data_IF_131163209958
#
_entry.id   IF_131163209958
#
_cell.length_a   1.000
_cell.length_b   1.000
_cell.length_c   1.000
_cell.angle_alpha   90.00
_cell.angle_beta   90.00
_cell.angle_gamma   90.00
#
_symmetry.space_group_name_H-M   'P 1'
#
loop_
_entity.id
_entity.type
_entity.pdbx_description
1 polymer ?
#
# COMPACT_ATOMS: atom_id res chain seq x y z
N UNK A 1 -14.27 -18.53 -41.96
CA UNK A 1 -14.54 -17.58 -41.15
C UNK A 1 -15.10 -18.30 -39.72
N UNK A 2 -15.32 -19.06 -39.29
CA UNK A 2 -15.50 -19.04 -37.82
C UNK A 2 -14.41 -19.55 -37.09
N UNK A 3 -13.29 -20.32 -38.04
CA UNK A 3 -12.21 -20.40 -37.12
C UNK A 3 -11.78 -19.39 -37.19
N UNK A 4 -10.95 -18.45 -38.07
CA UNK A 4 -10.06 -17.19 -37.83
C UNK A 4 -11.39 -16.29 -36.60
N UNK A 5 -12.36 -16.40 -36.08
CA UNK A 5 -13.18 -15.61 -35.36
C UNK A 5 -12.28 -16.33 -34.18
N UNK A 6 -12.56 -17.68 -33.39
CA UNK A 6 -12.11 -18.11 -32.82
C UNK A 6 -11.13 -17.94 -32.32
N UNK A 7 -10.10 -17.67 -32.85
CA UNK A 7 -8.82 -17.35 -33.03
C UNK A 7 -8.68 -16.46 -32.03
N UNK A 8 -8.90 -15.18 -32.89
CA UNK A 8 -9.23 -13.92 -32.40
C UNK A 8 -9.86 -13.53 -31.02
N UNK A 9 -11.31 -14.38 -30.56
CA UNK A 9 -11.53 -14.20 -29.18
C UNK A 9 -10.68 -14.89 -28.00
N UNK A 10 -9.91 -16.41 -28.56
CA UNK A 10 -9.29 -16.35 -27.51
C UNK A 10 -8.25 -15.35 -27.68
N UNK A 11 -7.35 -14.55 -28.35
CA UNK A 11 -6.06 -13.68 -28.05
C UNK A 11 -6.93 -12.57 -27.06
N UNK A 12 -8.18 -12.09 -27.17
CA UNK A 12 -8.73 -11.38 -26.81
C UNK A 12 -9.22 -11.86 -25.37
N UNK A 13 -9.27 -12.73 -25.04
CA UNK A 13 -9.27 -13.49 -23.64
C UNK A 13 -8.14 -13.81 -22.78
N UNK A 14 -7.32 -14.06 -23.54
CA UNK A 14 -5.84 -14.26 -23.14
C UNK A 14 -4.99 -12.95 -22.57
N UNK A 15 -5.56 -12.00 -23.17
CA UNK A 15 -5.07 -10.32 -23.02
C UNK A 15 -5.49 -9.36 -22.04
N UNK A 16 -7.13 -10.10 -21.53
CA UNK A 16 -7.71 -9.63 -20.59
C UNK A 16 -7.32 -10.37 -19.14
N UNK A 17 -6.92 -11.48 -19.26
CA UNK A 17 -6.87 -12.29 -18.09
C UNK A 17 -5.29 -11.61 -17.68
N UNK A 18 -4.37 -11.40 -18.62
CA UNK A 18 -2.86 -10.77 -18.29
C UNK A 18 -3.04 -9.22 -17.56
N UNK A 19 -4.08 -8.30 -18.19
CA UNK A 19 -4.43 -7.31 -17.65
C UNK A 19 -5.39 -7.12 -16.03
N UNK A 20 -5.71 -8.07 -15.72
CA UNK A 20 -6.42 -8.47 -15.28
C UNK A 20 -5.84 -8.45 -13.39
N UNK A 21 -4.69 -8.67 -13.36
CA UNK A 21 -3.96 -9.29 -12.59
C UNK A 21 -2.80 -8.12 -12.15
N UNK A 22 -2.79 -6.46 -12.86
CA UNK A 22 -1.94 -5.97 -12.05
C UNK A 22 -2.88 -4.54 -12.19
N UNK A 23 -4.00 -4.54 -11.13
CA UNK A 23 -4.03 -3.15 -10.48
C UNK A 23 -2.87 -2.49 -9.43
N UNK A 24 -2.38 -1.43 -9.93
CA UNK A 24 -1.20 -0.84 -9.08
C UNK A 24 -1.60 0.15 -8.99
N UNK A 25 -1.48 1.03 -7.10
CA UNK A 25 -1.62 2.02 -6.93
C UNK A 25 -0.97 3.27 -7.59
N UNK A 26 -1.18 4.31 -7.94
CA UNK A 26 -0.77 5.99 -8.56
C UNK A 26 0.82 5.69 -7.50
N UNK A 27 2.09 5.97 -8.90
CA UNK A 27 3.06 6.39 -8.42
C UNK A 27 3.19 8.09 -8.90
N UNK A 28 2.41 8.51 -9.49
CA UNK A 28 2.63 9.75 -10.06
C UNK A 28 1.96 10.71 -8.66
N UNK A 29 2.10 12.02 -8.36
CA UNK A 29 1.38 12.95 -7.02
C UNK A 29 0.05 13.47 -7.40
N UNK A 30 -0.39 13.08 -8.96
CA UNK A 30 -1.50 14.26 -9.04
C UNK A 30 -2.22 12.49 -9.08
N UNK A 31 -2.54 11.67 -9.51
CA UNK A 31 -3.29 10.65 -9.22
C UNK A 31 -3.29 10.66 -8.05
N UNK A 32 -2.55 10.19 -7.26
CA UNK A 32 -2.19 9.87 -6.07
C UNK A 32 -2.78 10.89 -4.94
N UNK A 33 -2.79 11.95 -5.42
CA UNK A 33 -3.52 13.17 -4.72
C UNK A 33 -5.08 13.13 -4.67
N UNK A 34 -5.33 12.19 -5.20
CA UNK A 34 -7.01 12.14 -5.30
C UNK A 34 -7.35 11.08 -4.48
N UNK A 35 -6.62 9.67 -4.44
CA UNK A 35 -6.78 8.89 -3.92
C UNK A 35 -6.53 9.10 -2.67
N UNK A 36 -5.90 9.93 -2.20
CA UNK A 36 -5.51 10.94 -0.70
C UNK A 36 -6.22 11.08 -0.40
N UNK A 37 -7.00 11.83 -1.12
CA UNK A 37 -8.30 12.88 -0.69
C UNK A 37 -9.35 11.71 -0.36
N UNK A 38 -9.60 10.66 -1.34
CA UNK A 38 -10.75 9.95 -0.74
C UNK A 38 -10.49 8.63 0.13
N UNK A 39 -9.25 8.28 0.64
CA UNK A 39 -8.40 7.53 1.43
C UNK A 39 -8.96 8.90 2.92
N UNK A 40 -8.51 9.59 2.68
CA UNK A 40 -8.29 10.28 4.05
C UNK A 40 -9.99 10.67 4.25
N UNK A 41 -11.16 10.77 3.72
CA UNK A 41 -12.86 10.74 3.57
C UNK A 41 -12.84 9.15 4.66
N UNK A 42 -12.38 8.49 3.87
CA UNK A 42 -13.25 7.25 3.91
C UNK A 42 -12.73 7.08 5.62
N UNK A 43 -11.16 7.33 5.80
CA UNK A 43 -10.73 7.32 7.51
C UNK A 43 -10.67 8.02 8.33
N UNK A 44 -11.53 8.96 7.73
CA UNK A 44 -11.66 9.99 8.77
C UNK A 44 -10.20 11.07 9.42
N UNK A 45 -9.17 11.12 8.19
CA UNK A 45 -8.34 11.65 8.65
C UNK A 45 -8.18 13.03 8.25
N UNK A 46 -7.58 13.79 9.65
CA UNK A 46 -7.77 15.47 9.20
C UNK A 46 -6.57 15.91 10.04
N UNK A 47 -5.65 17.00 9.18
CA UNK A 47 -4.55 17.38 9.55
C UNK A 47 -4.83 18.73 10.06
N UNK A 48 -4.07 19.29 11.21
CA UNK A 48 -4.00 20.74 11.73
C UNK A 48 -3.10 21.56 10.20
N UNK A 49 -2.32 21.54 9.81
CA UNK A 49 -1.56 22.63 9.15
C UNK A 49 -1.76 21.93 7.46
N UNK A 50 -1.57 22.95 6.36
CA UNK A 50 -1.20 22.59 5.34
C UNK A 50 0.15 21.85 5.09
N UNK A 51 1.26 22.55 6.01
CA UNK A 51 2.92 21.79 6.15
C UNK A 51 2.89 20.01 6.61
N UNK A 52 1.83 19.61 7.49
CA UNK A 52 1.41 18.54 8.06
C UNK A 52 0.73 17.55 7.12
N UNK A 53 -0.08 17.87 6.37
CA UNK A 53 -0.77 17.65 5.53
C UNK A 53 -0.08 17.02 4.24
N UNK A 54 0.68 18.38 3.73
CA UNK A 54 1.67 17.93 2.88
C UNK A 54 2.86 16.93 3.16
N UNK A 55 3.58 16.65 4.38
CA UNK A 55 4.41 15.63 4.67
C UNK A 55 3.41 14.32 4.86
N UNK A 56 2.40 14.18 5.23
CA UNK A 56 1.38 12.98 5.08
C UNK A 56 1.18 12.67 3.99
N UNK A 57 0.66 13.67 3.07
CA UNK A 57 0.90 13.23 1.40
C UNK A 57 2.46 12.44 0.98
N UNK A 58 3.16 13.04 1.58
CA UNK A 58 4.52 12.59 0.65
C UNK A 58 4.51 10.85 1.29
N UNK A 59 4.40 10.80 2.59
CA UNK A 59 4.69 9.44 3.42
C UNK A 59 3.55 8.35 2.53
N UNK A 60 1.86 8.92 2.28
CA UNK A 60 1.47 8.05 1.99
C UNK A 60 2.06 7.61 0.62
N UNK A 61 2.44 8.60 -0.26
CA UNK A 61 2.75 8.43 -1.98
C UNK A 61 4.10 7.56 -1.67
N UNK A 62 5.01 7.23 -1.07
CA UNK A 62 6.03 6.41 -0.68
C UNK A 62 5.10 4.93 -0.04
N UNK A 63 4.63 5.16 0.41
CA UNK A 63 3.87 3.97 0.96
C UNK A 63 2.93 3.49 -0.28
N UNK A 64 2.29 4.01 -1.03
CA UNK A 64 1.77 3.31 -2.70
C UNK A 64 2.81 2.57 -3.15
N UNK A 65 3.88 3.46 -3.37
CA UNK A 65 4.91 2.91 -4.02
C UNK A 65 5.78 1.72 -3.58
N UNK A 66 5.79 1.46 -2.10
CA UNK A 66 6.13 0.38 -1.35
C UNK A 66 5.10 -0.61 -1.72
N UNK A 67 3.84 -0.60 -1.33
CA UNK A 67 2.91 -1.57 -1.48
C UNK A 67 3.39 -1.94 -2.89
N UNK A 68 3.33 -1.43 -3.96
CA UNK A 68 3.54 -1.93 -5.60
C UNK A 68 4.41 -2.91 -5.50
N UNK A 69 5.72 -2.37 -4.90
CA UNK A 69 7.20 -3.14 -5.50
C UNK A 69 6.99 -4.70 -4.48
N UNK A 70 6.19 -4.35 -3.35
CA UNK A 70 6.21 -5.48 -2.73
C UNK A 70 4.89 -6.16 -3.38
N UNK A 71 3.76 -5.96 -4.18
CA UNK A 71 3.19 -7.10 -4.08
C UNK A 71 3.80 -7.78 -5.85
N UNK A 72 4.36 -6.94 -6.26
CA UNK A 72 5.11 -7.16 -7.21
C UNK A 72 6.19 -8.39 -6.73
N UNK A 73 7.59 -8.17 -5.39
CA UNK A 73 8.27 -9.12 -4.97
C UNK A 73 7.56 -10.50 -4.96
N UNK A 74 6.38 -10.48 -4.36
CA UNK A 74 5.96 -11.49 -3.50
C UNK A 74 4.42 -12.20 -4.40
N UNK A 75 4.83 -11.18 -5.42
CA UNK A 75 3.74 -12.24 -6.73
C UNK A 75 1.58 -12.15 -6.47
N UNK A 76 1.74 -11.29 -5.25
CA UNK A 76 0.66 -10.91 -4.69
C UNK A 76 0.83 -11.84 -3.57
N UNK A 77 1.71 -12.30 -3.19
CA UNK A 77 0.83 -13.40 -1.64
C UNK A 77 2.20 -13.44 -1.04
N UNK A 78 2.06 -12.73 0.36
CA UNK A 78 0.94 -12.00 0.15
C UNK A 78 0.76 -10.82 0.04
N UNK A 79 -0.94 -10.44 -0.33
CA UNK A 79 -1.53 -8.77 -0.97
C UNK A 79 -1.22 -8.19 -0.01
N UNK A 80 -0.49 -7.00 -0.36
CA UNK A 80 -0.28 -5.67 0.57
C UNK A 80 -1.18 -4.76 0.24
N UNK A 81 -1.95 -3.95 0.84
CA UNK A 81 -3.05 -3.04 0.36
C UNK A 81 -3.38 -1.84 1.39
N UNK A 82 -3.85 -0.61 0.90
CA UNK A 82 -4.24 0.47 1.57
C UNK A 82 -4.75 0.08 2.75
N UNK A 83 -4.58 1.13 3.75
CA UNK A 83 -4.69 0.63 5.50
C UNK A 83 -4.91 2.17 5.91
N UNK A 84 -5.40 2.13 7.05
CA UNK A 84 -5.61 3.26 7.70
C UNK A 84 -4.19 3.88 8.44
N UNK A 85 -3.28 3.11 8.18
CA UNK A 85 -1.53 3.69 8.72
C UNK A 85 -1.12 4.19 7.34
N UNK A 86 -1.45 4.06 6.03
CA UNK A 86 -1.08 4.20 4.80
C UNK A 86 -0.35 6.18 5.26
N UNK A 87 -0.94 6.70 6.38
CA UNK A 87 0.05 8.27 6.21
C UNK A 87 0.76 8.13 7.12
N UNK A 88 1.17 6.68 8.10
CA UNK A 88 2.38 6.91 8.64
C UNK A 88 3.87 6.44 8.10
N UNK A 89 4.84 7.20 8.40
CA UNK A 89 6.63 6.51 8.35
C UNK A 89 7.05 5.15 9.11
N UNK A 90 7.70 4.75 8.08
CA UNK A 90 8.26 3.53 9.53
C UNK A 90 8.76 3.49 10.54
N UNK A 91 9.30 5.20 10.54
CA UNK A 91 9.79 5.56 11.83
C UNK A 91 8.52 6.09 13.12
N UNK A 92 7.90 6.40 12.59
CA UNK A 92 6.72 6.93 13.10
C UNK A 92 5.55 5.54 13.54
N UNK A 93 5.97 4.72 12.72
CA UNK A 93 5.02 3.28 12.98
C UNK A 93 5.66 2.57 14.23
N UNK A 94 7.31 2.78 13.93
CA UNK A 94 7.98 2.38 15.32
C UNK A 94 8.03 3.23 16.73
N UNK A 95 7.85 3.77 16.40
CA UNK A 95 8.54 5.22 17.95
C UNK A 95 6.70 5.27 18.26
N UNK A 96 5.53 5.22 17.31
CA UNK A 96 4.09 5.02 18.02
C UNK A 96 3.26 4.33 18.33
N UNK A 97 3.67 3.19 17.52
CA UNK A 97 2.51 2.03 17.19
C UNK A 97 2.94 0.35 17.89
N UNK A 98 4.78 0.56 18.08
CA UNK A 98 5.15 -0.35 18.41
C UNK A 98 4.85 -0.47 19.72
N UNK A 99 5.30 -1.84 20.90
CA UNK A 99 5.79 -1.82 21.89
C UNK A 99 6.66 -1.41 22.33
N UNK A 100 7.63 -0.44 22.95
CA UNK A 100 9.11 -0.23 23.49
C UNK A 100 9.97 -1.67 23.68
N UNK A 101 11.15 -1.72 23.42
CA UNK A 101 11.66 -2.47 23.51
C UNK A 101 11.68 -2.90 25.08
N UNK A 102 11.38 -4.29 25.48
CA UNK A 102 11.35 -4.95 26.34
C UNK A 102 12.93 -5.13 27.13
N UNK A 103 12.91 -5.17 28.21
CA UNK A 103 14.05 -5.24 28.83
C UNK A 103 13.84 -6.67 29.56
N UNK A 104 14.66 -7.45 29.27
CA UNK A 104 14.44 -8.87 29.97
C UNK A 104 14.52 -8.66 31.16
N UNK A 105 13.42 -9.42 32.63
CA UNK A 105 13.89 -9.40 33.71
C UNK A 105 15.31 -9.74 34.18
N UNK A 106 15.68 -9.19 35.00
CA UNK A 106 16.66 -10.25 35.35
C UNK A 106 16.40 -11.75 36.57
N UNK A 107 15.89 -12.77 36.08
CA UNK A 107 16.03 -13.50 36.69
C UNK A 107 16.89 -13.79 37.99
N UNK A 108 17.17 -13.41 39.30
CA UNK A 108 18.04 -14.17 40.14
C UNK A 108 17.83 -15.66 40.36
N UNK A 109 18.89 -16.14 40.03
CA UNK A 109 19.14 -17.80 40.37
C UNK A 109 18.86 -17.75 42.23
N UNK A 110 17.95 -18.28 42.46
CA UNK A 110 17.49 -18.58 44.13
C UNK A 110 18.23 -19.95 44.14
N UNK A 111 19.61 -19.75 45.23
CA UNK A 111 20.22 -20.86 44.90
C UNK A 111 19.72 -22.44 46.87
#
# INVERSE_FOLDING_TARGET
>A
MASSLNHIVCILALVSLTLAKTWTYPEDADRARYLFRAWKAEHGKTYPSIPVESYKFEVFLNNLKRINRLNVLHKGSPEFALNHLADISTAEFKSTILMPKRVAPQFERER
#
